data_IF_876967470008
#
_entry.id   IF_876967470008
#
_cell.length_a   1.000
_cell.length_b   1.000
_cell.length_c   1.000
_cell.angle_alpha   90.00
_cell.angle_beta   90.00
_cell.angle_gamma   90.00
#
_symmetry.space_group_name_H-M   'P 1'
#
loop_
_entity.id
_entity.type
_entity.pdbx_description
1 polymer ?
#
# COMPACT_ATOMS: atom_id res chain seq x y z
N UNK A 1 -23.72 -9.61 22.59
CA UNK A 1 -24.07 -10.80 22.02
C UNK A 1 -23.41 -11.68 21.95
N UNK A 2 -23.76 -12.84 22.17
CA UNK A 2 -22.88 -14.41 21.94
C UNK A 2 -23.24 -14.40 20.61
N UNK A 3 -22.15 -14.65 20.28
CA UNK A 3 -21.99 -14.73 18.26
C UNK A 3 -21.55 -16.38 18.84
N UNK A 4 -22.58 -17.36 18.19
CA UNK A 4 -22.28 -18.44 18.07
C UNK A 4 -20.88 -18.82 17.32
N UNK A 5 -20.55 -19.86 16.99
CA UNK A 5 -18.86 -20.15 16.34
C UNK A 5 -18.95 -20.03 15.10
N UNK A 6 -18.18 -18.61 14.77
CA UNK A 6 -18.05 -18.72 12.87
C UNK A 6 -17.27 -19.24 12.47
N UNK A 7 -17.83 -19.85 10.69
CA UNK A 7 -17.73 -20.75 10.35
C UNK A 7 -16.94 -20.56 9.10
N UNK A 8 -15.89 -20.73 9.01
CA UNK A 8 -15.52 -19.92 7.70
C UNK A 8 -16.00 -21.19 6.21
N UNK A 9 -16.12 -20.58 4.96
CA UNK A 9 -16.96 -21.42 4.38
C UNK A 9 -15.41 -21.53 3.73
N UNK A 10 -14.55 -22.40 3.27
CA UNK A 10 -13.67 -22.20 2.01
C UNK A 10 -14.62 -22.42 0.69
N UNK A 11 -13.63 -21.12 -0.40
CA UNK A 11 -14.30 -20.91 -1.77
C UNK A 11 -13.45 -21.70 -2.63
N UNK A 12 -12.14 -22.11 -1.95
CA UNK A 12 -11.64 -22.71 -2.88
C UNK A 12 -9.84 -23.27 -2.62
N UNK A 13 -8.60 -23.49 -3.21
CA UNK A 13 -8.03 -23.46 -2.93
C UNK A 13 -6.21 -22.93 -3.68
N UNK A 14 -5.07 -22.46 -3.00
CA UNK A 14 -3.99 -22.22 -3.37
C UNK A 14 -3.97 -23.24 -4.27
N UNK A 15 -2.85 -23.20 -5.53
CA UNK A 15 -2.44 -24.66 -6.02
C UNK A 15 -0.79 -23.97 -6.75
N UNK A 16 0.46 -24.80 -6.58
CA UNK A 16 1.19 -24.34 -6.82
C UNK A 16 1.97 -25.69 -7.97
N UNK A 17 2.44 -24.87 -8.98
CA UNK A 17 3.37 -26.58 -9.84
C UNK A 17 4.63 -25.25 -10.52
N UNK A 18 5.72 -26.00 -10.90
CA UNK A 18 6.33 -25.07 -11.64
C UNK A 18 6.78 -23.85 -11.60
N UNK A 19 6.72 -23.16 -10.45
CA UNK A 19 7.03 -21.91 -9.97
C UNK A 19 5.67 -21.01 -10.26
N UNK A 20 5.05 -21.78 -10.86
CA UNK A 20 3.68 -20.94 -10.78
C UNK A 20 2.42 -21.09 -9.52
N UNK A 21 1.38 -20.25 -9.44
CA UNK A 21 0.88 -20.30 -8.34
C UNK A 21 -0.42 -19.31 -8.90
N UNK A 22 -1.89 -20.30 -8.31
CA UNK A 22 -3.38 -20.13 -8.80
C UNK A 22 -4.19 -20.21 -8.01
N UNK A 23 -5.25 -19.49 -8.14
CA UNK A 23 -6.45 -19.34 -6.88
C UNK A 23 -7.32 -20.32 -7.81
N UNK A 24 -7.61 -21.79 -7.72
CA UNK A 24 -8.35 -22.72 -8.04
C UNK A 24 -9.76 -22.80 -6.86
N UNK A 25 -10.76 -21.91 -7.85
CA UNK A 25 -12.32 -21.81 -6.74
C UNK A 25 -12.94 -23.45 -7.11
N UNK A 26 -14.28 -23.29 -5.91
CA UNK A 26 -14.30 -24.66 -6.38
C UNK A 26 -16.02 -24.64 -7.56
N UNK A 27 -16.54 -25.37 -7.82
CA UNK A 27 -17.07 -25.19 -8.75
C UNK A 27 -18.54 -24.75 -8.58
N UNK A 28 -18.82 -24.27 -7.68
CA UNK A 28 -20.20 -23.48 -6.64
C UNK A 28 -19.66 -22.49 -6.74
N UNK A 29 -18.40 -21.96 -6.82
CA UNK A 29 -18.13 -20.28 -6.54
C UNK A 29 -17.59 -19.66 -7.75
N UNK A 30 -17.83 -20.60 -9.01
CA UNK A 30 -16.93 -20.46 -10.00
C UNK A 30 -17.99 -19.12 -10.40
N UNK A 31 -19.39 -19.35 -10.25
CA UNK A 31 -19.92 -17.58 -11.42
C UNK A 31 -19.60 -15.88 -10.22
N UNK A 32 -18.55 -16.17 -8.96
CA UNK A 32 -18.11 -15.15 -8.40
C UNK A 32 -17.06 -14.88 -8.87
N UNK A 33 -16.66 -15.54 -9.83
CA UNK A 33 -14.93 -14.56 -10.43
C UNK A 33 -15.92 -13.62 -11.91
N UNK A 34 -16.80 -13.39 -12.06
CA UNK A 34 -17.46 -12.72 -12.78
C UNK A 34 -17.27 -10.94 -12.49
N UNK A 35 -16.58 -10.47 -13.58
CA UNK A 35 -16.39 -9.10 -13.24
C UNK A 35 -14.59 -8.81 -13.00
N UNK A 36 -14.49 -10.26 -12.58
CA UNK A 36 -12.76 -9.43 -12.39
C UNK A 36 -12.30 -9.88 -13.90
N UNK A 37 -10.99 -9.15 -14.24
CA UNK A 37 -10.36 -8.68 -15.43
C UNK A 37 -8.11 -9.21 -15.05
N UNK A 38 -8.12 -9.67 -16.03
CA UNK A 38 -6.33 -9.98 -16.35
C UNK A 38 -5.75 -8.68 -15.85
N UNK A 39 -4.84 -8.21 -15.26
CA UNK A 39 -4.63 -6.94 -14.60
C UNK A 39 -4.91 -6.62 -13.28
N UNK A 40 -6.13 -6.92 -12.86
CA UNK A 40 -6.53 -6.70 -11.29
C UNK A 40 -6.21 -7.40 -10.37
N UNK A 41 -5.68 -5.82 -9.34
CA UNK A 41 -5.33 -6.27 -7.74
C UNK A 41 -6.27 -7.03 -7.03
N UNK A 42 -6.20 -7.78 -6.10
CA UNK A 42 -7.02 -7.94 -5.40
C UNK A 42 -6.27 -8.60 -4.07
N UNK A 43 -7.40 -8.26 -3.04
CA UNK A 43 -6.98 -8.43 -1.52
C UNK A 43 -7.54 -10.15 -1.64
N UNK A 44 -6.26 -11.26 -1.19
CA UNK A 44 -6.39 -12.24 -1.27
C UNK A 44 -6.55 -12.75 0.53
N UNK A 45 -7.48 -13.55 0.71
CA UNK A 45 -7.90 -13.83 2.22
C UNK A 45 -7.22 -15.39 2.41
N UNK A 46 -6.67 -15.86 3.67
CA UNK A 46 -6.36 -17.32 2.58
C UNK A 46 -6.38 -18.07 4.57
N UNK A 47 -6.90 -19.19 5.18
CA UNK A 47 -6.83 -20.27 6.69
C UNK A 47 -5.46 -20.77 6.02
N UNK A 48 -4.70 -20.52 7.06
CA UNK A 48 -3.47 -21.00 7.20
C UNK A 48 -3.47 -22.08 7.90
N UNK A 49 -4.18 -23.11 7.68
CA UNK A 49 -4.72 -24.76 7.96
C UNK A 49 -3.82 -25.40 9.10
N UNK A 50 -2.63 -25.02 8.66
CA UNK A 50 -1.60 -25.73 9.50
C UNK A 50 -1.15 -25.07 10.97
N UNK A 51 -1.89 -23.87 10.61
CA UNK A 51 -1.49 -23.33 12.33
C UNK A 51 -3.10 -22.83 12.86
N UNK A 52 -4.12 -23.63 12.12
CA UNK A 52 -4.95 -23.81 13.02
C UNK A 52 -5.15 -25.42 13.99
N UNK A 53 -4.00 -25.40 15.01
CA UNK A 53 -4.19 -26.15 16.18
C UNK A 53 -4.75 -25.74 17.57
N UNK A 54 -4.97 -25.94 18.50
CA UNK A 54 -5.49 -25.38 19.54
C UNK A 54 -4.52 -24.53 20.10
N UNK A 55 -3.27 -25.29 20.39
CA UNK A 55 -2.23 -24.57 21.01
C UNK A 55 -1.70 -23.54 20.40
N UNK A 56 -1.55 -23.87 18.64
CA UNK A 56 -0.45 -22.18 17.88
C UNK A 56 -1.87 -21.36 18.25
N UNK A 57 -3.04 -21.13 18.28
CA UNK A 57 -4.08 -20.37 18.27
C UNK A 57 -4.21 -19.49 19.79
N UNK A 58 -3.94 -20.38 20.76
CA UNK A 58 -3.47 -20.38 21.76
C UNK A 58 -2.42 -19.20 22.22
N UNK A 59 -1.77 -19.30 21.39
CA UNK A 59 -0.38 -18.17 21.27
C UNK A 59 -0.50 -16.84 20.93
N UNK A 60 -0.53 -16.18 21.99
CA UNK A 60 -0.86 -14.22 21.89
C UNK A 60 0.77 -13.64 21.92
N UNK A 61 2.12 -14.26 21.87
CA UNK A 61 3.26 -13.61 21.64
C UNK A 61 3.77 -14.31 21.08
N UNK A 62 4.99 -13.94 20.02
CA UNK A 62 5.93 -14.54 19.18
C UNK A 62 7.22 -13.93 18.56
N UNK A 63 8.29 -14.29 18.59
CA UNK A 63 9.60 -14.18 17.83
C UNK A 63 9.33 -13.21 16.74
N UNK A 64 9.29 -12.48 16.76
CA UNK A 64 8.85 -12.34 14.35
C UNK A 64 10.17 -12.77 13.66
N UNK A 65 9.53 -13.64 13.00
CA UNK A 65 10.02 -14.32 12.05
C UNK A 65 10.31 -15.72 12.30
N UNK A 66 10.13 -16.34 13.55
CA UNK A 66 10.76 -17.09 14.33
C UNK A 66 12.44 -17.13 14.65
N UNK A 67 12.70 -16.08 15.06
CA UNK A 67 14.21 -15.46 15.12
C UNK A 67 13.81 -15.11 16.90
N UNK A 68 14.54 -15.56 17.03
CA UNK A 68 14.59 -15.73 19.10
C UNK A 68 15.60 -14.22 19.23
N UNK A 69 16.95 -13.73 18.41
CA UNK A 69 17.22 -12.46 18.60
C UNK A 69 15.91 -10.94 18.52
N UNK A 70 15.16 -11.40 18.02
CA UNK A 70 13.76 -10.37 17.85
C UNK A 70 13.02 -9.95 18.93
N UNK A 71 12.83 -8.91 19.39
CA UNK A 71 12.05 -8.68 20.40
C UNK A 71 10.77 -9.42 20.83
N UNK A 72 10.14 -10.40 21.62
CA UNK A 72 8.98 -10.50 21.61
C UNK A 72 7.51 -9.76 21.41
N UNK A 73 6.68 -10.08 20.34
CA UNK A 73 5.98 -9.05 20.19
C UNK A 73 4.68 -9.75 20.28
N UNK A 74 3.04 -9.01 20.63
CA UNK A 74 2.23 -9.73 20.46
C UNK A 74 2.24 -9.71 19.02
N UNK A 75 1.29 -11.20 18.78
CA UNK A 75 0.53 -11.34 17.67
C UNK A 75 0.30 -10.56 16.53
N UNK A 76 -0.79 -9.72 17.04
CA UNK A 76 -1.74 -8.69 16.15
C UNK A 76 -0.71 -7.57 15.90
N UNK A 77 1.05 -7.47 16.57
CA UNK A 77 1.86 -6.16 16.14
C UNK A 77 2.75 -6.99 15.32
N UNK A 78 2.67 -8.36 14.55
CA UNK A 78 3.05 -8.76 13.48
C UNK A 78 2.16 -9.55 12.49
N UNK A 79 2.75 -9.87 11.40
CA UNK A 79 2.51 -10.86 10.35
C UNK A 79 2.44 -12.47 10.46
N UNK A 80 2.77 -13.04 11.90
CA UNK A 80 2.92 -14.19 12.35
C UNK A 80 1.78 -15.00 11.51
N UNK A 81 2.16 -16.65 11.07
CA UNK A 81 0.89 -17.46 10.62
C UNK A 81 0.03 -18.08 12.14
N UNK A 82 1.24 -17.72 13.04
CA UNK A 82 0.91 -18.57 14.53
C UNK A 82 -0.24 -17.31 15.01
N UNK A 83 -1.48 -17.42 15.31
CA UNK A 83 -2.36 -16.37 16.07
C UNK A 83 -3.65 -16.98 16.25
N UNK A 84 -4.86 -16.27 16.99
CA UNK A 84 -5.91 -17.36 17.23
C UNK A 84 -7.21 -17.43 16.44
N UNK A 85 -7.05 -16.54 14.90
CA UNK A 85 -7.28 -17.21 13.90
C UNK A 85 -6.24 -16.73 12.90
N UNK A 86 -5.86 -18.13 12.37
CA UNK A 86 -4.98 -17.91 11.21
C UNK A 86 -5.23 -17.74 9.50
N UNK A 87 -5.66 -16.70 9.57
CA UNK A 87 -6.13 -15.86 8.47
C UNK A 87 -4.71 -14.97 7.86
N UNK A 88 -4.48 -14.92 7.10
CA UNK A 88 -3.48 -14.13 6.22
C UNK A 88 -3.81 -13.74 4.85
N UNK A 89 -3.22 -12.23 5.03
CA UNK A 89 -3.67 -11.20 4.06
C UNK A 89 -2.76 -11.01 3.09
N UNK A 90 -2.68 -11.48 1.43
CA UNK A 90 -2.22 -10.20 0.46
C UNK A 90 -2.80 -9.74 -0.74
N UNK A 91 -1.83 -8.73 -1.05
CA UNK A 91 -2.40 -8.05 -2.07
C UNK A 91 -1.46 -8.49 -3.28
N UNK A 92 -2.38 -8.73 -4.33
CA UNK A 92 -1.61 -9.68 -5.36
C UNK A 92 -2.16 -9.50 -6.83
N UNK A 93 -2.15 -9.35 -7.93
CA UNK A 93 -2.33 -9.19 -9.62
C UNK A 93 -2.76 -10.30 -9.74
N UNK A 94 -3.94 -10.15 -10.72
CA UNK A 94 -4.27 -11.73 -11.64
C UNK A 94 -3.39 -11.43 -12.97
N UNK A 95 -2.60 -12.04 -13.31
CA UNK A 95 -2.33 -12.38 -14.30
C UNK A 95 -2.79 -12.67 -15.70
N UNK A 96 -3.85 -13.90 -15.47
CA UNK A 96 -4.45 -14.65 -16.17
C UNK A 96 -5.55 -15.03 -15.64
N UNK A 97 -7.17 -15.62 -16.30
CA UNK A 97 -8.16 -15.88 -15.72
C UNK A 97 -8.36 -17.33 -16.45
N UNK A 98 -8.63 -18.36 -16.56
CA UNK A 98 -9.37 -19.69 -17.47
C UNK A 98 -10.05 -20.34 -16.45
N UNK A 99 -11.28 -20.20 -16.45
CA UNK A 99 -12.59 -20.90 -15.76
C UNK A 99 -13.08 -20.41 -14.43
N UNK A 100 -12.51 -20.95 -13.51
CA UNK A 100 -12.50 -21.61 -12.02
C UNK A 100 -10.74 -20.63 -11.42
N UNK A 101 -10.13 -20.31 -12.31
CA UNK A 101 -8.53 -20.50 -11.83
C UNK A 101 -8.20 -18.85 -12.33
N UNK A 102 -7.34 -18.59 -10.88
CA UNK A 102 -7.01 -17.09 -11.08
C UNK A 102 -5.62 -17.55 -11.02
N UNK A 103 -4.32 -16.93 -11.79
CA UNK A 103 -3.14 -17.13 -11.55
C UNK A 103 -2.52 -15.92 -11.66
N UNK A 104 -1.86 -15.69 -10.14
CA UNK A 104 -1.52 -14.37 -9.75
C UNK A 104 -0.10 -14.29 -9.47
N UNK A 105 -0.06 -13.56 -8.78
CA UNK A 105 1.99 -13.69 -8.06
C UNK A 105 2.00 -14.63 -7.05
N UNK A 106 3.51 -14.87 -6.76
CA UNK A 106 4.20 -16.12 -6.12
C UNK A 106 3.80 -15.20 -4.79
N UNK A 107 3.21 -16.56 -3.95
CA UNK A 107 3.25 -16.13 -2.44
C UNK A 107 3.94 -17.07 -1.50
N UNK A 108 4.02 -17.21 -0.42
CA UNK A 108 4.77 -17.90 0.44
C UNK A 108 3.37 -18.98 0.96
N UNK A 109 2.61 -18.80 0.57
CA UNK A 109 1.00 -19.94 1.13
C UNK A 109 1.51 -21.31 0.29
N UNK A 110 1.54 -22.24 1.12
CA UNK A 110 1.69 -23.69 0.95
C UNK A 110 0.42 -24.59 -0.51
N UNK A 111 0.95 -25.43 -0.98
CA UNK A 111 -0.17 -26.03 -2.09
C UNK A 111 -1.19 -26.50 -1.29
N UNK A 112 -2.68 -26.37 -1.52
CA UNK A 112 -3.77 -26.71 -1.24
C UNK A 112 -4.23 -26.41 -0.04
N UNK A 113 -3.34 -24.50 0.51
CA UNK A 113 -3.86 -24.17 1.05
C UNK A 113 -5.15 -23.34 1.13
N UNK A 114 -6.41 -23.11 2.00
CA UNK A 114 -7.70 -22.95 2.14
C UNK A 114 -7.76 -21.48 1.77
N UNK A 115 -8.50 -20.66 0.71
CA UNK A 115 -8.68 -19.40 0.59
C UNK A 115 -10.19 -18.84 0.97
N UNK A 116 -10.52 -18.29 1.95
CA UNK A 116 -11.00 -17.97 3.07
C UNK A 116 -12.17 -16.88 2.12
N UNK A 117 -11.53 -15.77 1.22
CA UNK A 117 -12.43 -15.07 0.48
C UNK A 117 -11.24 -14.16 -0.69
N UNK A 118 -11.81 -13.44 -1.33
CA UNK A 118 -11.09 -12.88 -2.65
C UNK A 118 -12.13 -11.18 -2.41
N UNK A 119 -11.31 -10.04 -2.84
CA UNK A 119 -11.84 -9.21 -2.60
C UNK A 119 -10.85 -8.34 -3.64
N UNK A 120 -11.89 -7.48 -4.61
CA UNK A 120 -10.93 -6.34 -5.72
C UNK A 120 -10.43 -5.23 -4.94
N UNK A 121 -9.15 -4.84 -4.80
CA UNK A 121 -7.97 -3.94 -4.07
C UNK A 121 -8.41 -2.32 -4.82
N UNK A 122 -9.04 -2.22 -3.52
CA UNK A 122 -9.58 -0.44 -4.45
C UNK A 122 -8.23 0.51 -3.16
N UNK A 123 -7.95 1.09 -4.16
CA UNK A 123 -6.67 1.92 -3.69
C UNK A 123 -6.98 2.85 -2.52
N UNK A 124 -8.28 3.96 -2.83
CA UNK A 124 -8.63 4.73 -2.28
C UNK A 124 -9.40 3.88 -0.58
N UNK A 125 -9.04 2.78 -0.34
CA UNK A 125 -9.32 2.11 0.66
C UNK A 125 -8.51 1.38 1.44
N UNK A 126 -7.92 0.36 0.60
CA UNK A 126 -7.01 -0.45 0.78
C UNK A 126 -5.63 0.42 1.21
N UNK A 127 -5.39 1.58 0.84
CA UNK A 127 -4.05 2.22 0.52
C UNK A 127 -4.03 3.74 1.59
N UNK A 128 -3.45 3.87 2.97
CA UNK A 128 -4.07 4.80 3.51
C UNK A 128 -3.13 6.10 2.80
N UNK A 129 -3.48 6.87 2.30
CA UNK A 129 -2.84 8.38 2.11
C UNK A 129 -1.91 9.41 2.74
N UNK A 130 -2.26 8.76 4.65
CA UNK A 130 -1.28 9.71 5.57
C UNK A 130 -1.08 8.85 6.26
N UNK A 131 0.49 8.14 5.90
CA UNK A 131 1.20 7.74 6.97
C UNK A 131 1.73 9.12 7.28
N UNK A 132 1.99 8.69 8.56
CA UNK A 132 3.11 9.72 9.27
C UNK A 132 4.60 9.76 8.42
N UNK A 133 4.84 10.47 7.75
CA UNK A 133 6.32 10.55 7.37
C UNK A 133 7.24 10.95 8.71
N UNK A 134 7.87 9.83 8.61
CA UNK A 134 9.07 9.87 9.96
C UNK A 134 10.01 11.31 9.68
N UNK A 135 9.97 11.65 10.47
CA UNK A 135 10.95 12.89 10.35
C UNK A 135 11.83 12.82 9.66
N UNK A 136 13.05 11.89 9.80
CA UNK A 136 14.17 11.84 9.35
C UNK A 136 14.36 11.79 7.60
N UNK A 137 12.71 11.23 7.19
CA UNK A 137 13.06 10.95 5.65
C UNK A 137 12.51 13.06 5.14
N UNK A 138 13.02 13.66 5.94
CA UNK A 138 12.33 15.05 5.80
C UNK A 138 13.49 16.30 5.76
N UNK A 139 13.77 16.79 4.42
CA UNK A 139 14.92 17.56 4.22
C UNK A 139 14.32 19.02 4.72
N UNK A 140 13.62 19.15 5.93
CA UNK A 140 13.56 20.35 6.92
C UNK A 140 14.15 21.53 6.92
N UNK A 141 15.43 21.47 6.82
CA UNK A 141 16.44 22.59 6.31
C UNK A 141 16.47 23.36 4.89
N UNK A 142 15.67 22.61 3.77
CA UNK A 142 15.20 22.93 2.47
C UNK A 142 14.14 23.85 2.34
N UNK A 143 13.01 23.77 3.87
CA UNK A 143 11.69 23.79 3.73
C UNK A 143 11.48 25.20 3.61
N UNK A 144 10.24 25.04 2.69
CA UNK A 144 9.74 27.00 2.41
C UNK A 144 8.40 27.37 2.89
N UNK A 145 8.01 28.51 3.28
CA UNK A 145 6.54 28.64 3.79
C UNK A 145 6.31 30.12 2.97
N UNK A 146 5.02 29.56 2.35
CA UNK A 146 4.28 30.22 1.22
C UNK A 146 3.17 30.58 1.82
N UNK A 147 2.77 31.81 2.97
CA UNK A 147 1.41 32.15 3.24
C UNK A 147 1.67 31.15 4.44
N UNK A 148 0.28 30.21 4.46
CA UNK A 148 0.10 29.15 5.90
C UNK A 148 0.58 27.97 5.37
N UNK A 149 1.31 27.54 3.93
CA UNK A 149 1.49 26.60 2.87
C UNK A 149 3.23 26.22 3.87
N UNK A 150 3.53 25.36 4.33
CA UNK A 150 4.53 24.51 4.44
C UNK A 150 5.22 23.87 3.25
N UNK A 151 6.22 24.01 2.37
CA UNK A 151 6.36 22.86 1.32
C UNK A 151 7.99 22.35 2.42
N UNK A 152 7.87 20.97 2.37
CA UNK A 152 8.72 20.12 2.75
C UNK A 152 8.97 19.28 1.72
N UNK A 153 10.79 19.67 1.32
CA UNK A 153 11.44 18.49 0.48
C UNK A 153 11.12 17.09 1.36
N UNK A 154 11.34 15.91 0.61
CA UNK A 154 11.97 14.62 1.05
C UNK A 154 13.27 14.69 0.76
N UNK A 155 14.14 13.91 1.45
CA UNK A 155 14.95 13.86 1.76
C UNK A 155 15.27 12.83 0.88
N UNK A 156 16.32 12.51 -0.10
CA UNK A 156 16.73 11.20 -0.81
C UNK A 156 18.39 10.88 -0.72
N UNK A 157 18.21 9.63 0.43
CA UNK A 157 19.64 9.30 0.19
C UNK A 157 19.65 7.94 -0.37
N UNK A 158 18.76 7.21 -1.18
CA UNK A 158 18.80 6.10 -1.94
C UNK A 158 18.42 6.45 -3.16
N UNK A 159 18.12 7.26 -4.38
CA UNK A 159 17.56 7.08 -5.62
C UNK A 159 18.50 6.40 -6.22
N UNK A 160 20.33 7.09 -6.24
CA UNK A 160 21.56 6.62 -6.40
C UNK A 160 21.40 4.91 -6.66
N UNK A 161 20.29 4.50 -5.98
CA UNK A 161 20.76 2.82 -5.68
C UNK A 161 19.52 2.14 -6.32
N UNK A 162 18.49 3.37 -7.06
CA UNK A 162 17.47 2.70 -7.90
C UNK A 162 17.23 2.85 -9.24
N UNK A 163 17.47 1.24 -9.70
CA UNK A 163 17.46 1.17 -11.37
C UNK A 163 16.63 2.17 -12.00
N UNK A 164 14.92 1.97 -11.71
CA UNK A 164 14.13 2.71 -11.96
C UNK A 164 12.84 2.61 -11.02
N UNK A 165 12.66 4.31 -11.10
CA UNK A 165 11.42 5.01 -10.36
C UNK A 165 10.63 5.28 -10.73
N UNK A 166 9.13 4.83 -10.91
CA UNK A 166 8.32 5.94 -11.23
C UNK A 166 8.07 7.04 -10.65
N UNK A 167 7.60 8.27 -11.95
CA UNK A 167 7.07 9.39 -11.25
C UNK A 167 6.02 9.45 -10.02
N UNK A 168 5.01 8.38 -10.23
CA UNK A 168 3.57 7.94 -9.68
C UNK A 168 4.00 7.30 -8.22
N UNK A 169 5.39 7.00 -7.72
CA UNK A 169 5.26 6.14 -7.10
C UNK A 169 6.47 6.80 -6.13
N UNK A 170 6.84 8.12 -6.08
CA UNK A 170 8.21 9.12 -6.03
C UNK A 170 7.49 10.21 -5.28
N UNK A 171 7.10 10.23 -4.08
CA UNK A 171 6.61 11.15 -3.38
C UNK A 171 7.62 12.26 -3.19
N UNK A 172 7.37 13.27 -4.36
CA UNK A 172 8.63 14.25 -3.61
C UNK A 172 8.40 15.78 -3.06
N UNK A 173 6.96 16.11 -2.52
CA UNK A 173 7.04 16.98 -1.80
C UNK A 173 6.20 16.55 -0.19
N UNK A 174 6.21 17.44 0.48
CA UNK A 174 5.29 17.39 1.61
C UNK A 174 4.72 18.96 1.86
N UNK A 175 3.04 18.65 1.45
CA UNK A 175 2.78 19.85 1.58
C UNK A 175 1.69 19.97 2.96
N UNK A 176 2.12 21.43 4.01
CA UNK A 176 1.29 21.29 5.09
C UNK A 176 0.10 22.98 4.72
N UNK A 177 -0.84 22.07 5.34
CA UNK A 177 -2.17 23.40 4.99
C UNK A 177 -2.86 23.87 6.15
N UNK A 178 -2.36 24.41 7.10
CA UNK A 178 -2.54 25.02 8.20
C UNK A 178 -2.07 23.53 9.41
N UNK A 179 -3.40 22.96 9.67
CA UNK A 179 -3.24 21.70 10.53
C UNK A 179 -3.18 20.54 9.71
N UNK A 180 -3.39 20.66 8.30
CA UNK A 180 -3.80 19.75 7.21
C UNK A 180 -2.66 19.22 6.56
N UNK A 181 -1.88 17.93 6.21
CA UNK A 181 -0.85 17.58 5.75
C UNK A 181 -0.94 16.42 4.50
N UNK A 182 -0.48 17.00 3.11
CA UNK A 182 -0.57 15.96 2.46
C UNK A 182 0.76 15.78 1.84
N UNK A 183 0.78 14.78 0.80
CA UNK A 183 2.29 14.56 0.24
C UNK A 183 1.86 14.87 -1.75
N UNK A 184 2.52 15.42 -2.37
CA UNK A 184 2.30 14.99 -3.83
C UNK A 184 3.63 14.20 -4.12
N UNK A 185 3.50 13.41 -5.47
CA UNK A 185 4.15 12.41 -6.29
C UNK A 185 5.38 13.59 -7.13
N UNK A 186 6.16 12.67 -7.59
CA UNK A 186 7.18 13.90 -8.78
C UNK A 186 5.68 14.48 -9.85
N UNK A 187 5.57 13.75 -10.33
CA UNK A 187 4.34 14.38 -11.37
C UNK A 187 3.35 15.24 -10.88
N UNK A 188 2.80 14.75 -9.93
CA UNK A 188 1.54 15.28 -8.89
C UNK A 188 2.06 17.05 -9.26
N UNK A 189 3.46 17.01 -8.26
CA UNK A 189 4.69 18.30 -7.92
C UNK A 189 4.56 18.76 -9.60
N UNK A 190 4.88 18.60 -10.44
CA UNK A 190 5.45 18.90 -11.68
C UNK A 190 4.05 19.49 -12.02
N UNK A 191 3.04 18.88 -12.27
CA UNK A 191 1.24 19.27 -12.93
C UNK A 191 0.94 20.64 -11.69
N UNK A 192 1.50 20.43 -10.71
CA UNK A 192 1.00 21.80 -9.64
C UNK A 192 1.70 22.49 -9.92
N UNK A 193 3.13 22.73 -10.52
CA UNK A 193 3.94 23.84 -11.08
C UNK A 193 3.57 24.71 -12.28
N UNK A 194 3.49 23.22 -13.33
CA UNK A 194 2.72 24.08 -14.44
C UNK A 194 1.08 24.90 -14.61
N UNK A 195 0.68 24.44 -13.44
CA UNK A 195 -1.35 25.25 -13.31
C UNK A 195 -0.77 26.71 -12.33
N UNK A 196 0.52 26.53 -11.76
CA UNK A 196 0.69 27.79 -10.72
C UNK A 196 1.05 28.63 -11.52
N UNK A 197 1.96 28.95 -13.17
CA UNK A 197 2.75 28.96 -13.81
C UNK A 197 1.71 29.26 -14.71
N UNK A 198 0.73 28.67 -15.32
CA UNK A 198 -0.48 29.62 -15.36
C UNK A 198 -1.38 30.26 -15.37
N UNK A 199 -1.50 30.39 -14.30
CA UNK A 199 -2.26 31.38 -13.07
C UNK A 199 -1.28 32.65 -12.96
N UNK A 200 -0.04 32.61 -12.48
CA UNK A 200 1.18 33.42 -12.62
C UNK A 200 0.97 34.13 -14.16
N UNK A 201 1.25 33.81 -15.09
CA UNK A 201 0.90 34.44 -16.87
C UNK A 201 -0.26 35.35 -16.71
N UNK A 202 -1.36 34.55 -16.34
CA UNK A 202 -2.82 35.34 -15.86
C UNK A 202 -2.70 36.30 -15.35
N UNK A 203 -1.66 36.98 -14.41
CA UNK A 203 -1.74 38.05 -13.55
C UNK A 203 -1.80 39.07 -14.00
N UNK A 204 -2.30 40.32 -13.95
CA UNK A 204 -1.77 41.39 -14.85
C UNK A 204 -0.48 42.22 -14.78
N UNK A 205 -0.30 42.48 -15.61
CA UNK A 205 1.30 42.96 -16.18
C UNK A 205 2.14 43.67 -14.70
N UNK A 206 0.96 44.50 -14.44
CA UNK A 206 1.52 45.76 -13.16
C UNK A 206 1.99 44.80 -12.17
N UNK A 207 1.13 43.69 -11.63
CA UNK A 207 1.10 43.37 -10.72
C UNK A 207 2.54 42.31 -10.81
N UNK A 208 2.96 41.66 -12.07
CA UNK A 208 4.18 41.30 -12.53
C UNK A 208 5.34 42.03 -12.32
N UNK A 209 5.06 43.07 -12.90
CA UNK A 209 6.38 44.01 -12.36
C UNK A 209 6.39 44.47 -11.24
N UNK A 210 5.65 44.75 -10.76
CA UNK A 210 5.56 45.23 -9.00
C UNK A 210 6.25 44.04 -8.23
N UNK A 211 6.21 42.81 -8.84
CA UNK A 211 6.75 41.43 -8.04
C UNK A 211 8.18 41.11 -8.36
N UNK A 212 8.49 41.51 -9.72
CA UNK A 212 9.74 41.45 -10.31
C UNK A 212 10.87 42.12 -9.73
N UNK A 213 10.31 43.77 -9.12
CA UNK A 213 11.14 44.28 -8.51
C UNK A 213 11.66 44.41 -7.65
N UNK A 214 11.04 43.25 -6.99
CA UNK A 214 11.25 43.38 -5.30
C UNK A 214 12.45 42.52 -4.78
N UNK A 215 12.44 41.30 -6.48
CA UNK A 215 13.95 40.28 -6.42
C UNK A 215 15.01 41.02 -6.65
N UNK A 216 15.10 42.08 -7.18
CA UNK A 216 16.10 42.90 -7.37
C UNK A 216 16.94 43.63 -6.59
N UNK A 217 16.61 43.68 -5.45
CA UNK A 217 17.04 44.48 -4.00
C UNK A 217 17.60 43.64 -2.68
N UNK A 218 18.10 42.81 -2.99
CA UNK A 218 19.15 41.91 -2.12
C UNK A 218 20.82 42.55 -2.51
N UNK A 219 21.24 42.64 -1.88
CA UNK A 219 22.72 43.39 -1.42
C UNK A 219 22.76 42.82 0.07
#
# INVERSE_FOLDING_TARGET
MDFGSLKIIPVGRVRKENEKTWLELYPEFSEAVEGLREGDWIKLILWFHESDTPERKSVLKVHPYNNTKNPLKGVFATRSPIRPNPLAIYAVKIHRIKGNRLYIDWIDAHDGTPIADIKILVERLDCPKEMPIEEWELDIKKSRQVGEINLIPRKDEHLDELEEVSPDEYDALVVEIGPKTTVLTAEELVKLIEVLEEFYDKLPVEIKDKLRRHEGRSH
#
